data_IF_484865519698
#
_entry.id   IF_484865519698
#
_cell.length_a   1.000
_cell.length_b   1.000
_cell.length_c   1.000
_cell.angle_alpha   90.00
_cell.angle_beta   90.00
_cell.angle_gamma   90.00
#
_symmetry.space_group_name_H-M   'P 1'
#
loop_
_entity.id
_entity.type
_entity.pdbx_description
1 polymer ?
#
# COMPACT_ATOMS: atom_id res chain seq x y z
N UNK A 1 -16.76 -8.36 -8.53
CA UNK A 1 -15.63 -8.14 -9.33
C UNK A 1 -15.65 -6.55 -9.93
N UNK A 2 -14.20 -5.93 -9.09
CA UNK A 2 -14.71 -4.13 -9.63
C UNK A 2 -13.96 -4.39 -11.24
N UNK A 3 -14.28 -3.74 -12.21
CA UNK A 3 -13.84 -3.81 -13.30
C UNK A 3 -12.81 -2.42 -14.01
N UNK A 4 -11.56 -2.60 -14.27
CA UNK A 4 -10.88 -1.91 -14.54
C UNK A 4 -10.89 -1.12 -15.69
N UNK A 5 -11.21 0.80 -15.40
CA UNK A 5 -11.81 1.21 -16.63
C UNK A 5 -10.37 1.63 -17.81
N UNK A 6 -10.31 1.42 -19.00
CA UNK A 6 -9.19 1.95 -20.46
C UNK A 6 -8.39 3.38 -19.82
N UNK A 7 -7.21 3.56 -20.31
CA UNK A 7 -6.93 4.64 -20.50
C UNK A 7 -6.08 5.18 -18.98
N UNK A 8 -6.11 3.89 -18.03
CA UNK A 8 -5.47 4.14 -16.29
C UNK A 8 -4.06 3.71 -16.76
N UNK A 9 -3.49 4.48 -15.79
CA UNK A 9 -2.02 3.91 -15.42
C UNK A 9 -2.43 3.48 -14.25
N UNK A 10 -1.73 1.96 -13.85
CA UNK A 10 -1.69 1.42 -12.80
C UNK A 10 -0.82 1.29 -12.20
N UNK A 11 -0.26 1.01 -10.84
CA UNK A 11 0.45 0.21 -10.42
C UNK A 11 0.13 -1.51 -9.59
N UNK A 12 1.08 -2.27 -9.78
CA UNK A 12 0.07 -3.70 -10.07
C UNK A 12 0.72 -4.10 -8.43
N UNK A 13 0.21 -4.49 -7.25
CA UNK A 13 1.12 -5.29 -6.29
C UNK A 13 0.81 -6.84 -6.68
N UNK A 14 1.34 -7.66 -5.91
CA UNK A 14 1.64 -8.84 -6.37
C UNK A 14 0.05 -9.62 -6.28
N UNK A 15 -0.70 -9.02 -5.40
CA UNK A 15 -2.10 -9.71 -5.45
C UNK A 15 -3.16 -9.25 -6.62
N UNK A 16 -2.61 -8.32 -6.98
CA UNK A 16 -3.14 -8.02 -8.28
C UNK A 16 -2.54 -8.86 -9.46
N UNK A 17 -1.53 -9.48 -9.60
CA UNK A 17 -0.79 -10.63 -10.93
C UNK A 17 -1.30 -11.82 -10.55
N UNK A 18 -2.15 -12.02 -9.72
CA UNK A 18 -2.74 -13.56 -9.80
C UNK A 18 -3.38 -13.82 -10.79
N UNK A 19 -3.03 -15.15 -11.21
CA UNK A 19 -3.43 -15.93 -12.12
C UNK A 19 -5.36 -15.78 -12.80
N UNK A 20 -5.30 -14.94 -13.71
CA UNK A 20 -7.05 -14.88 -14.27
C UNK A 20 -7.32 -13.34 -14.37
N UNK A 21 -7.09 -12.31 -13.87
CA UNK A 21 -7.52 -10.72 -13.97
C UNK A 21 -6.77 -10.62 -15.67
N UNK A 22 -7.58 -9.88 -16.41
CA UNK A 22 -7.09 -9.57 -17.46
C UNK A 22 -7.69 -8.00 -17.08
N UNK A 23 -6.40 -7.16 -17.77
CA UNK A 23 -6.50 -5.70 -17.80
C UNK A 23 -6.78 -5.39 -18.85
N UNK A 24 -7.90 -3.96 -19.02
CA UNK A 24 -7.48 -3.16 -20.65
C UNK A 24 -6.61 -3.49 -21.27
N UNK A 25 -6.61 -3.51 -22.77
CA UNK A 25 -5.46 -3.58 -23.58
C UNK A 25 -4.74 -1.83 -23.30
N UNK A 26 -5.39 -0.74 -23.34
CA UNK A 26 -5.17 0.74 -23.47
C UNK A 26 -4.59 0.88 -22.07
N UNK A 27 -5.09 0.05 -21.01
CA UNK A 27 -4.11 0.47 -19.47
C UNK A 27 -2.53 0.51 -19.53
N UNK A 28 -2.12 1.32 -18.61
CA UNK A 28 -0.48 1.03 -18.71
C UNK A 28 -0.56 0.56 -17.44
N UNK A 29 0.50 -0.25 -17.29
CA UNK A 29 0.42 -1.27 -16.38
C UNK A 29 2.10 -1.23 -15.91
N UNK A 30 2.21 -0.70 -14.54
CA UNK A 30 3.57 -0.41 -13.61
C UNK A 30 3.49 -1.90 -12.76
N UNK A 31 4.72 -2.07 -12.40
CA UNK A 31 5.32 -2.73 -11.15
C UNK A 31 6.50 -2.46 -11.10
N UNK A 32 7.21 -2.52 -9.86
CA UNK A 32 8.08 -2.74 -8.63
C UNK A 32 9.19 -3.82 -9.25
N UNK A 33 10.38 -3.87 -9.25
CA UNK A 33 11.32 -4.94 -9.78
C UNK A 33 11.32 -6.07 -8.71
N UNK A 34 11.28 -5.80 -7.30
CA UNK A 34 10.60 -6.58 -6.00
C UNK A 34 9.70 -7.68 -6.34
N UNK A 35 8.64 -7.00 -6.44
CA UNK A 35 7.28 -7.77 -6.92
C UNK A 35 7.58 -8.61 -8.10
N UNK A 36 8.17 -8.39 -9.28
CA UNK A 36 8.41 -9.13 -10.51
C UNK A 36 9.42 -10.63 -9.68
N UNK A 37 10.45 -9.79 -8.91
CA UNK A 37 10.72 -10.99 -8.31
C UNK A 37 10.08 -11.87 -7.81
N UNK A 38 9.35 -11.84 -6.42
CA UNK A 38 8.27 -12.23 -5.72
C UNK A 38 7.50 -13.16 -7.09
N UNK A 39 6.82 -12.54 -7.76
CA UNK A 39 6.15 -13.10 -8.64
C UNK A 39 6.98 -14.20 -9.62
N UNK A 40 8.33 -14.16 -10.15
CA UNK A 40 8.75 -15.23 -10.43
C UNK A 40 9.04 -16.28 -9.56
N UNK A 41 9.67 -15.72 -8.54
CA UNK A 41 9.61 -16.97 -7.16
C UNK A 41 8.21 -18.01 -6.98
N UNK A 42 6.61 -17.11 -6.96
CA UNK A 42 5.76 -18.41 -6.54
C UNK A 42 5.18 -18.97 -7.65
N UNK A 43 4.92 -17.97 -8.99
CA UNK A 43 4.17 -18.04 -9.93
C UNK A 43 5.19 -18.67 -11.60
N UNK A 44 6.11 -19.75 -11.52
CA UNK A 44 7.14 -20.17 -12.15
C UNK A 44 6.10 -20.51 -13.67
N UNK A 45 5.66 -19.79 -14.33
CA UNK A 45 4.58 -20.21 -15.33
C UNK A 45 4.73 -19.30 -16.53
N UNK A 46 5.20 -20.25 -17.76
CA UNK A 46 5.14 -19.46 -19.16
C UNK A 46 4.59 -18.02 -19.25
N UNK A 47 3.25 -18.54 -19.13
CA UNK A 47 2.29 -17.02 -18.97
C UNK A 47 2.75 -15.86 -18.14
N UNK A 48 3.06 -16.13 -16.54
CA UNK A 48 3.75 -15.30 -15.98
C UNK A 48 5.03 -14.28 -16.71
N UNK A 49 5.84 -15.15 -17.20
CA UNK A 49 7.30 -14.42 -18.15
C UNK A 49 6.41 -13.56 -19.00
N UNK A 50 5.54 -14.46 -20.16
CA UNK A 50 4.80 -13.60 -21.00
C UNK A 50 4.04 -12.28 -20.51
N UNK A 51 3.20 -12.32 -19.93
CA UNK A 51 2.57 -10.73 -19.06
C UNK A 51 4.16 -10.07 -18.41
N UNK A 52 4.83 -10.55 -18.10
CA UNK A 52 5.84 -9.44 -17.33
C UNK A 52 6.69 -8.79 -18.56
N UNK A 53 7.30 -10.07 -19.61
CA UNK A 53 8.01 -9.39 -20.35
C UNK A 53 7.10 -8.31 -21.60
N UNK A 54 5.83 -8.67 -21.82
CA UNK A 54 4.79 -7.73 -22.78
C UNK A 54 3.56 -7.16 -22.28
N UNK A 55 3.76 -6.94 -21.44
CA UNK A 55 2.24 -6.02 -20.49
C UNK A 55 2.86 -4.95 -19.27
N UNK A 56 3.80 -5.30 -18.58
CA UNK A 56 4.20 -5.17 -17.10
C UNK A 56 5.71 -3.93 -17.89
N UNK A 57 5.80 -2.49 -17.75
CA UNK A 57 6.44 -1.50 -17.12
C UNK A 57 7.43 -1.87 -15.75
N UNK A 58 8.54 -2.45 -15.32
CA UNK A 58 8.98 -2.45 -14.11
C UNK A 58 9.70 -1.31 -14.47
N UNK A 59 9.92 -0.38 -12.82
CA UNK A 59 10.17 0.38 -12.85
C UNK A 59 10.45 0.67 -11.08
N UNK A 60 11.64 1.19 -10.72
CA UNK A 60 11.65 1.72 -9.16
C UNK A 60 11.37 2.93 -9.04
N UNK A 61 10.95 3.20 -7.83
CA UNK A 61 10.33 4.69 -7.46
C UNK A 61 11.59 5.75 -7.40
N UNK A 62 11.47 6.72 -7.40
CA UNK A 62 12.58 7.61 -6.49
C UNK A 62 12.54 7.59 -5.13
N UNK A 63 13.68 8.06 -4.76
CA UNK A 63 14.16 7.72 -3.05
C UNK A 63 13.91 9.02 -2.65
N UNK A 64 12.89 10.09 -3.05
CA UNK A 64 12.03 11.42 -2.90
C UNK A 64 10.89 10.75 -2.39
N UNK A 65 10.40 10.35 -3.30
CA UNK A 65 9.18 9.62 -3.50
C UNK A 65 8.84 8.38 -2.08
N UNK A 66 9.94 7.29 -1.90
CA UNK A 66 9.83 6.46 -0.92
C UNK A 66 10.05 7.23 0.74
N UNK A 67 10.92 8.21 0.61
CA UNK A 67 10.68 9.28 1.89
C UNK A 67 9.94 9.64 2.21
N UNK A 68 8.82 10.42 1.04
CA UNK A 68 7.45 10.86 1.58
C UNK A 68 6.03 9.56 1.94
N UNK A 69 6.51 8.76 1.41
CA UNK A 69 5.12 7.83 1.43
C UNK A 69 5.74 6.73 2.85
N UNK A 70 7.38 6.79 3.45
CA UNK A 70 7.81 6.43 4.87
C UNK A 70 7.30 7.42 5.50
N UNK A 71 7.47 8.31 5.35
CA UNK A 71 6.43 9.44 6.38
C UNK A 71 5.53 9.89 6.69
N UNK A 72 4.34 9.53 5.88
CA UNK A 72 3.13 9.40 6.24
C UNK A 72 2.67 8.24 6.80
N UNK A 73 3.19 7.10 6.59
CA UNK A 73 2.76 5.75 7.33
C UNK A 73 3.60 5.94 8.09
N UNK A 74 4.30 6.50 8.94
CA UNK A 74 4.59 6.85 9.98
C UNK A 74 3.48 7.86 10.97
N UNK A 75 3.33 8.51 10.38
CA UNK A 75 2.15 9.69 10.83
C UNK A 75 0.56 8.44 10.97
N UNK A 76 0.29 7.72 9.87
CA UNK A 76 -1.06 7.21 9.96
C UNK A 76 -0.41 6.17 10.97
N UNK A 77 0.70 5.76 11.27
CA UNK A 77 0.87 4.63 11.77
C UNK A 77 0.96 3.15 11.13
N UNK A 78 0.86 2.94 10.20
CA UNK A 78 0.48 1.99 9.54
C UNK A 78 2.16 1.75 8.71
N UNK A 79 3.22 1.89 9.05
CA UNK A 79 4.84 1.72 9.06
C UNK A 79 5.32 0.51 8.98
N UNK A 80 4.88 -0.01 10.41
CA UNK A 80 4.69 -1.23 11.02
C UNK A 80 3.73 -2.87 10.21
N UNK A 81 3.13 -2.02 9.46
CA UNK A 81 2.51 -3.20 8.34
C UNK A 81 3.15 -3.16 7.53
N UNK A 82 3.45 -2.56 6.73
CA UNK A 82 4.40 -2.52 5.38
C UNK A 82 5.40 -3.03 5.19
N UNK A 83 5.39 -3.55 4.05
CA UNK A 83 6.81 -4.29 3.72
C UNK A 83 7.51 -3.22 3.02
N UNK A 84 8.98 -3.70 2.48
CA UNK A 84 9.73 -2.66 2.08
C UNK A 84 9.34 -2.57 0.55
N UNK A 85 8.34 -3.43 0.07
CA UNK A 85 8.09 -3.94 -1.27
C UNK A 85 6.56 -3.06 -1.49
N UNK A 86 5.86 -3.07 -0.31
CA UNK A 86 4.23 -2.16 -0.48
C UNK A 86 4.67 -0.60 -0.13
N UNK A 87 6.05 -0.21 0.34
CA UNK A 87 6.37 1.00 0.76
C UNK A 87 6.88 1.73 -1.00
N UNK A 88 7.09 0.50 -1.93
CA UNK A 88 7.35 0.95 -3.42
C UNK A 88 6.99 1.05 -4.23
N UNK A 89 5.77 0.19 -4.04
CA UNK A 89 4.01 0.31 -4.82
C UNK A 89 3.71 1.35 -4.50
N UNK A 90 3.42 1.47 -3.31
CA UNK A 90 2.77 2.93 -3.14
C UNK A 90 3.70 4.13 -3.71
N UNK A 91 4.70 3.86 -3.37
CA UNK A 91 5.78 5.28 -4.18
C UNK A 91 5.40 5.64 -5.53
N UNK A 92 5.83 4.57 -6.03
CA UNK A 92 6.10 4.48 -7.45
C UNK A 92 4.47 5.29 -8.27
N UNK A 93 3.19 4.63 -7.49
CA UNK A 93 1.96 4.94 -7.38
C UNK A 93 1.68 6.57 -7.36
N UNK A 94 2.54 6.98 -6.14
CA UNK A 94 2.64 8.10 -5.91
C UNK A 94 3.27 9.45 -6.74
N UNK A 95 4.37 8.63 -7.26
CA UNK A 95 5.34 9.09 -8.05
C UNK A 95 4.44 9.69 -9.62
N UNK A 96 3.64 8.48 -10.17
CA UNK A 96 2.98 8.47 -11.51
C UNK A 96 1.35 8.87 -11.58
N UNK A 97 0.97 9.44 -10.18
CA UNK A 97 -0.48 9.72 -10.05
C UNK A 97 -0.95 8.45 -10.71
N UNK A 98 -1.12 7.19 -10.52
CA UNK A 98 -1.74 6.36 -10.85
C UNK A 98 -2.49 5.88 -10.01
N UNK A 99 -3.49 4.69 -10.19
CA UNK A 99 -4.31 3.86 -9.43
C UNK A 99 -3.26 2.46 -9.28
N UNK A 100 -3.56 1.98 -8.15
CA UNK A 100 -2.73 0.69 -7.29
C UNK A 100 -4.12 -0.05 -7.37
N UNK A 101 -3.50 -1.25 -7.99
CA UNK A 101 -4.09 -2.32 -7.66
C UNK A 101 -3.55 -3.12 -6.74
N UNK A 102 -4.75 -3.75 -5.37
CA UNK A 102 -4.19 -4.33 -3.87
C UNK A 102 -5.17 -5.02 -3.63
N UNK A 103 -5.06 -5.95 -2.92
CA UNK A 103 -6.10 -6.63 -1.97
C UNK A 103 -5.65 -6.33 -0.37
N UNK A 104 -4.24 -5.61 -0.35
CA UNK A 104 -3.98 -5.43 1.61
C UNK A 104 -4.36 -4.03 1.57
N UNK A 105 -5.21 -4.42 2.63
CA UNK A 105 -5.95 -3.28 3.34
C UNK A 105 -4.88 -2.03 4.07
N UNK A 106 -3.58 -2.53 4.28
CA UNK A 106 -2.61 -1.88 4.82
C UNK A 106 -1.99 -0.40 3.42
N UNK A 107 -2.39 -1.37 2.51
CA UNK A 107 -1.81 -0.27 1.18
C UNK A 107 -2.82 0.64 1.13
N UNK A 108 -4.45 -0.15 0.64
CA UNK A 108 -5.27 0.79 0.75
C UNK A 108 -5.85 1.94 1.56
N UNK A 109 -5.22 1.77 2.54
CA UNK A 109 -5.03 2.36 3.92
C UNK A 109 -4.27 3.86 4.05
N UNK A 110 -2.70 3.39 3.61
CA UNK A 110 -2.20 4.08 3.35
C UNK A 110 -2.18 5.46 1.78
N UNK A 111 -2.25 4.53 0.96
CA UNK A 111 -2.96 4.83 -0.41
C UNK A 111 -3.82 6.42 0.33
N UNK A 112 -5.14 5.60 0.52
CA UNK A 112 -5.98 7.35 1.19
C UNK A 112 -5.58 8.12 2.08
N UNK A 113 -4.39 8.15 2.35
CA UNK A 113 -4.18 9.12 3.20
C UNK A 113 -2.78 9.45 2.55
N UNK A 114 -2.41 9.21 1.00
CA UNK A 114 -1.92 9.90 0.40
C UNK A 114 -2.73 10.38 -0.76
N UNK A 115 -3.70 10.35 -0.82
CA UNK A 115 -4.56 10.38 -2.00
C UNK A 115 -4.59 10.13 -3.43
N UNK A 116 -3.92 8.75 -3.51
CA UNK A 116 -3.57 7.58 -4.15
C UNK A 116 -5.41 6.59 -4.34
N UNK A 117 -5.43 6.74 -5.54
CA UNK A 117 -6.93 5.85 -6.12
C UNK A 117 -6.20 4.52 -6.33
N UNK A 118 -7.32 3.63 -5.41
CA UNK A 118 -7.05 2.25 -5.97
C UNK A 118 -7.95 1.40 -6.07
N UNK A 119 -7.98 0.26 -6.28
CA UNK A 119 -9.18 -1.16 -6.71
C UNK A 119 -8.56 -2.25 -6.09
N UNK A 120 -9.80 -2.78 -5.70
CA UNK A 120 -9.40 -4.42 -5.03
C UNK A 120 -10.63 -4.98 -6.09
N UNK A 121 -10.12 -6.04 -6.56
CA UNK A 121 -10.72 -6.90 -7.54
C UNK A 121 -11.54 -7.91 -6.71
N UNK A 122 -11.29 -8.84 -5.86
CA UNK A 122 -11.71 -9.67 -5.29
C UNK A 122 -12.38 -9.53 -4.15
N UNK A 123 -11.85 -8.54 -3.09
CA UNK A 123 -12.67 -8.63 -1.68
C UNK A 123 -12.94 -6.57 -1.68
N UNK A 124 -14.06 -6.49 -0.95
CA UNK A 124 -14.57 -5.02 -1.03
C UNK A 124 -13.33 -4.33 -0.40
N UNK A 125 -12.75 -3.10 -0.86
CA UNK A 125 -12.49 -1.97 -0.98
C UNK A 125 -12.88 -1.83 0.60
N UNK A 126 -11.37 -1.28 1.30
CA UNK A 126 -11.82 -0.29 2.60
C UNK A 126 -12.71 0.66 2.83
N UNK A 127 -13.52 0.24 3.42
CA UNK A 127 -14.53 1.44 3.85
C UNK A 127 -13.81 2.70 4.78
N UNK A 128 -13.14 2.21 5.84
CA UNK A 128 -12.90 2.76 7.03
C UNK A 128 -11.20 2.98 6.63
N UNK A 129 -11.37 4.73 6.96
CA UNK A 129 -9.61 4.81 7.32
C UNK A 129 -9.17 4.66 8.60
N UNK A 130 -8.14 4.03 8.71
CA UNK A 130 -7.71 3.54 10.17
C UNK A 130 -6.08 4.27 10.59
N UNK A 131 -6.39 5.17 11.71
CA UNK A 131 -5.27 5.42 12.64
C UNK A 131 -4.65 4.03 13.65
N UNK A 132 -3.66 3.86 13.53
CA UNK A 132 -2.86 3.41 14.73
C UNK A 132 -2.12 4.16 15.23
N UNK A 133 -2.57 3.92 16.77
CA UNK A 133 -1.62 4.49 18.09
C UNK A 133 -0.47 3.02 18.50
N UNK A 134 0.57 3.28 18.96
CA UNK A 134 1.65 2.61 19.70
C UNK A 134 1.58 2.81 21.24
N UNK A 135 1.14 2.45 21.77
CA UNK A 135 0.36 2.43 23.35
C UNK A 135 0.73 1.85 23.98
N UNK A 136 2.06 2.16 25.37
CA UNK A 136 2.58 1.52 26.25
C UNK A 136 1.24 0.92 27.51
N UNK A 137 1.28 -0.59 27.61
CA UNK A 137 0.36 -1.04 28.48
C UNK A 137 0.16 -1.27 29.83
N UNK A 138 1.82 -0.08 30.23
CA UNK A 138 2.13 -0.30 31.23
C UNK A 138 1.43 1.16 32.22
N UNK A 139 1.86 2.38 31.45
CA UNK A 139 1.80 3.88 31.81
C UNK A 139 1.21 4.46 30.54
N UNK A 140 -0.04 3.93 29.71
CA UNK A 140 -0.51 4.22 28.78
C UNK A 140 0.15 5.54 27.85
N UNK A 141 1.18 5.54 27.93
CA UNK A 141 1.97 6.66 26.89
C UNK A 141 1.74 6.20 25.61
N UNK A 142 1.77 6.98 24.65
CA UNK A 142 1.53 7.11 23.39
C UNK A 142 2.95 7.14 22.53
N UNK A 143 3.62 5.86 22.16
CA UNK A 143 4.76 6.31 21.47
C UNK A 143 4.80 7.34 20.50
N UNK A 144 6.10 8.15 19.90
CA UNK A 144 5.98 8.80 18.80
C UNK A 144 5.91 7.91 17.61
N UNK A 145 7.02 6.69 17.85
CA UNK A 145 7.93 6.57 16.64
C UNK A 145 6.34 5.16 16.68
N UNK A 146 5.70 4.40 15.67
CA UNK A 146 4.75 3.33 15.52
C UNK A 146 5.80 2.16 15.61
N UNK A 147 7.19 2.15 15.47
CA UNK A 147 8.14 1.09 15.49
C UNK A 147 8.88 0.39 16.71
N UNK A 148 8.61 1.59 17.60
CA UNK A 148 9.08 1.29 19.14
C UNK A 148 8.33 0.38 19.68
N UNK A 149 8.90 -0.68 20.42
CA UNK A 149 8.60 -1.79 21.08
C UNK A 149 8.47 -1.70 22.39
N UNK A 150 9.19 -0.98 23.03
CA UNK A 150 9.66 -0.55 24.52
C UNK A 150 9.10 0.95 24.76
N UNK A 151 8.27 0.72 25.93
CA UNK A 151 7.95 2.19 26.34
C UNK A 151 9.37 3.19 26.84
N UNK A 152 9.76 4.39 25.98
CA UNK A 152 10.36 5.33 26.74
C UNK A 152 10.59 6.04 27.85
N UNK A 153 9.43 6.09 28.56
CA UNK A 153 9.18 6.31 29.53
C UNK A 153 9.39 5.47 31.09
N UNK A 154 8.66 4.22 30.87
CA UNK A 154 9.18 3.76 31.64
C UNK A 154 8.89 2.17 31.98
N UNK A 155 9.83 1.69 30.05
CA UNK A 155 10.07 0.25 30.05
C UNK A 155 9.46 -0.58 29.75
N UNK A 156 8.16 -0.34 29.79
CA UNK A 156 6.74 -1.21 30.01
C UNK A 156 6.49 -1.56 28.02
N UNK A 157 5.74 -2.58 28.12
CA UNK A 157 5.71 -3.22 26.17
C UNK A 157 4.25 -2.36 26.04
N UNK A 158 5.31 -1.89 24.73
CA UNK A 158 4.16 -1.04 23.68
C UNK A 158 3.07 -1.99 22.85
N UNK A 159 2.22 -1.82 22.91
CA UNK A 159 1.25 -2.66 21.92
C UNK A 159 0.67 -1.12 20.61
N UNK A 160 0.41 -1.61 19.62
CA UNK A 160 -0.54 -0.97 18.63
C UNK A 160 -2.19 -1.25 19.03
N UNK A 161 -2.39 -0.10 18.55
CA UNK A 161 -4.17 -0.08 19.21
C UNK A 161 -4.63 1.05 17.97
N UNK A 162 -5.71 0.44 17.44
CA UNK A 162 -6.76 1.23 16.57
C UNK A 162 -7.44 2.77 17.33
N UNK A 163 -6.61 3.95 16.74
CA UNK A 163 -7.09 4.74 17.43
C UNK A 163 -8.88 5.76 17.61
N UNK A 164 -8.50 5.85 15.84
CA UNK A 164 -10.25 6.17 15.26
C UNK A 164 -10.27 5.53 13.99
N UNK A 165 -11.82 5.38 13.27
CA UNK A 165 -11.87 5.36 12.34
C UNK A 165 -13.12 5.87 11.37
N UNK A 166 -12.44 6.46 10.45
CA UNK A 166 -13.64 7.98 9.68
C UNK A 166 -13.68 7.38 8.42
N UNK A 167 -14.76 7.33 7.74
CA UNK A 167 -15.02 7.03 6.67
C UNK A 167 -13.64 7.61 5.66
N UNK A 168 -12.97 6.12 4.50
CA UNK A 168 -12.23 6.77 3.46
C UNK A 168 -12.34 7.96 2.92
N UNK A 169 -13.81 8.37 2.56
CA UNK A 169 -14.41 9.59 2.07
C UNK A 169 -14.28 10.47 2.90
N UNK A 170 -14.35 10.66 3.89
CA UNK A 170 -13.58 11.76 4.60
C UNK A 170 -12.31 12.26 5.19
N UNK A 171 -11.40 11.01 5.16
CA UNK A 171 -10.15 10.90 5.15
C UNK A 171 -9.49 11.47 4.32
N UNK A 172 -9.81 11.83 2.42
CA UNK A 172 -9.26 11.98 1.73
C UNK A 172 -9.85 13.66 1.59
N UNK A 173 -10.22 14.71 2.24
CA UNK A 173 -10.58 16.04 2.30
C UNK A 173 -10.33 16.25 4.13
N UNK A 174 -9.04 16.68 4.51
CA UNK A 174 -8.73 17.16 5.42
C UNK A 174 -8.48 18.14 5.58
N UNK A 175 -10.19 18.97 5.76
CA UNK A 175 -10.21 20.37 5.77
C UNK A 175 -11.46 21.22 5.19
N UNK A 176 -12.63 20.77 5.41
CA UNK A 176 -13.88 21.90 5.55
C UNK A 176 -14.07 23.02 6.77
#
# INVERSE_FOLDING_TARGET
MTEVKGGKVLVLDTSAMYSGTDYPPDAVLYTTPDIVSELRRVYRSSRTEFFVDTRLTVKMPRQSSIEMVREMAKKNGDIARLSPEDIDVLSLAFELKATIVTEDYSIQNTASALGIEYISLYIPAINDYVEWNVICVSCGHVAEDATQKECRICGGRNITKRRKSRSVRDAREPGR
#
